data_IF_412270792606
#
_entry.id   IF_412270792606
#
_cell.length_a   1.000
_cell.length_b   1.000
_cell.length_c   1.000
_cell.angle_alpha   90.00
_cell.angle_beta   90.00
_cell.angle_gamma   90.00
#
_symmetry.space_group_name_H-M   'P 1'
#
loop_
_entity.id
_entity.type
_entity.pdbx_description
1 polymer ?
#
# COMPACT_ATOMS: atom_id res chain seq x y z
N UNK A 1 15.81 -0.79 -14.82
CA UNK A 1 14.43 0.05 -15.32
C UNK A 1 14.42 1.12 -14.60
N UNK A 2 13.84 2.32 -14.99
CA UNK A 2 13.64 3.39 -14.56
C UNK A 2 12.29 3.61 -14.39
N UNK A 3 11.60 3.83 -13.70
CA UNK A 3 9.87 4.46 -13.61
C UNK A 3 9.67 6.37 -14.14
N UNK A 4 8.49 5.49 -15.57
CA UNK A 4 8.42 6.64 -16.04
C UNK A 4 7.77 8.66 -14.86
N UNK A 5 8.30 9.51 -15.26
CA UNK A 5 8.34 10.63 -14.40
C UNK A 5 7.11 11.16 -14.98
N UNK A 6 6.15 11.29 -14.10
CA UNK A 6 4.73 11.74 -14.20
C UNK A 6 4.56 13.60 -13.97
N UNK A 7 3.56 14.31 -14.38
CA UNK A 7 3.28 15.86 -13.49
C UNK A 7 2.44 14.89 -12.33
N UNK A 8 2.46 15.66 -11.51
CA UNK A 8 1.34 14.86 -10.09
C UNK A 8 0.14 16.01 -10.42
N UNK A 9 0.54 16.97 -11.27
CA UNK A 9 -0.75 18.03 -11.66
C UNK A 9 -0.87 18.46 -13.19
N UNK A 10 -1.78 18.79 -13.28
CA UNK A 10 -2.13 19.03 -14.85
C UNK A 10 -1.93 20.65 -14.82
N UNK A 11 -1.06 21.21 -15.90
CA UNK A 11 -0.73 22.53 -16.08
C UNK A 11 -0.15 22.96 -17.02
N UNK A 12 0.79 23.88 -17.17
CA UNK A 12 1.42 24.85 -18.30
C UNK A 12 2.78 24.58 -17.52
N UNK A 13 4.17 23.62 -18.01
CA UNK A 13 5.40 23.56 -18.13
C UNK A 13 6.28 24.62 -18.20
N UNK A 14 6.73 25.47 -17.20
CA UNK A 14 7.33 26.49 -16.97
C UNK A 14 9.04 26.21 -17.16
N UNK A 15 9.64 27.27 -17.60
CA UNK A 15 11.03 27.22 -17.80
C UNK A 15 11.84 26.56 -16.01
N UNK A 16 12.79 26.37 -16.52
CA UNK A 16 13.91 25.22 -15.07
C UNK A 16 14.39 26.45 -14.16
N UNK A 17 13.67 26.58 -13.11
CA UNK A 17 14.03 26.78 -11.76
C UNK A 17 14.93 26.60 -11.23
N UNK A 18 15.48 27.04 -9.93
CA UNK A 18 16.33 26.48 -8.94
C UNK A 18 15.36 27.07 -7.21
N UNK A 19 15.43 25.59 -7.08
CA UNK A 19 14.51 25.65 -5.83
C UNK A 19 15.29 25.24 -4.40
N UNK A 20 14.90 25.74 -3.03
CA UNK A 20 15.28 25.57 -2.24
C UNK A 20 14.45 24.28 -1.06
N UNK A 21 15.27 23.47 -1.40
CA UNK A 21 14.89 21.71 -0.59
C UNK A 21 14.53 22.91 1.15
N UNK A 22 13.70 21.66 1.37
CA UNK A 22 13.35 21.67 3.49
C UNK A 22 15.14 21.43 3.82
N UNK A 23 16.23 20.44 3.07
CA UNK A 23 17.36 20.11 3.47
C UNK A 23 17.93 21.46 3.74
N UNK A 24 17.70 22.76 2.62
CA UNK A 24 19.03 23.74 2.37
C UNK A 24 19.42 23.80 1.43
N UNK A 25 19.66 22.91 0.72
CA UNK A 25 20.61 22.66 -0.97
C UNK A 25 19.65 23.31 -1.94
N UNK A 26 19.84 23.86 -2.80
CA UNK A 26 19.19 24.17 -4.33
C UNK A 26 19.59 23.37 -5.19
N UNK A 27 18.00 22.92 -5.93
CA UNK A 27 18.19 21.97 -7.30
C UNK A 27 17.25 22.10 -8.20
N UNK A 28 17.35 22.24 -9.40
CA UNK A 28 16.57 22.40 -10.15
C UNK A 28 15.34 21.55 -9.78
N UNK A 29 14.39 22.81 -10.82
CA UNK A 29 13.07 22.14 -10.60
C UNK A 29 12.11 22.33 -11.73
N UNK A 30 11.52 21.51 -12.12
CA UNK A 30 10.32 21.83 -13.59
C UNK A 30 9.11 22.26 -12.66
N UNK A 31 8.75 23.79 -12.93
CA UNK A 31 7.43 24.07 -11.89
C UNK A 31 6.55 23.65 -13.30
N UNK A 32 5.29 23.52 -12.60
CA UNK A 32 4.41 23.25 -13.14
C UNK A 32 3.26 24.16 -12.90
N UNK A 33 2.60 24.86 -13.89
CA UNK A 33 1.68 26.16 -13.16
C UNK A 33 0.48 25.68 -13.29
N UNK A 34 -0.31 25.51 -12.36
CA UNK A 34 -1.68 24.74 -11.96
C UNK A 34 -2.86 25.59 -13.17
N UNK A 35 -4.17 25.18 -13.84
CA UNK A 35 -5.07 25.58 -14.48
C UNK A 35 -5.84 25.89 -14.00
N UNK A 36 -6.86 26.82 -14.17
CA UNK A 36 -8.13 26.94 -13.52
C UNK A 36 -9.22 25.37 -13.23
N UNK A 37 -9.54 24.96 -12.48
CA UNK A 37 -10.19 24.10 -12.45
C UNK A 37 -8.81 22.76 -12.40
N UNK A 38 -7.71 22.85 -12.22
CA UNK A 38 -6.83 22.06 -11.23
C UNK A 38 -7.17 21.37 -9.85
N UNK A 39 -7.80 20.42 -9.84
CA UNK A 39 -8.41 19.69 -8.95
C UNK A 39 -7.60 19.65 -7.27
N UNK A 40 -8.18 20.60 -6.11
CA UNK A 40 -7.74 20.59 -4.82
C UNK A 40 -7.17 19.61 -4.38
N UNK A 41 -6.38 19.32 -3.28
CA UNK A 41 -5.56 18.47 -2.67
C UNK A 41 -6.70 17.43 -1.92
N UNK A 42 -7.80 17.99 -1.75
CA UNK A 42 -9.30 17.32 -0.96
C UNK A 42 -10.02 16.44 -2.33
N UNK A 43 -10.17 17.70 -3.47
CA UNK A 43 -10.34 16.59 -4.82
C UNK A 43 -10.11 15.80 -5.39
N UNK A 44 -8.67 15.45 -5.03
CA UNK A 44 -7.72 14.83 -5.40
C UNK A 44 -7.69 13.16 -4.46
N UNK A 45 -7.86 13.44 -3.46
CA UNK A 45 -7.45 12.59 -2.09
C UNK A 45 -9.19 11.86 -2.23
N UNK A 46 -10.50 12.39 -2.62
CA UNK A 46 -11.66 11.78 -2.46
C UNK A 46 -11.63 11.08 -3.93
N UNK A 47 -10.87 11.21 -5.07
CA UNK A 47 -11.10 10.71 -6.15
C UNK A 47 -9.89 9.41 -6.00
N UNK A 48 -9.36 9.85 -5.15
CA UNK A 48 -8.01 8.31 -5.26
C UNK A 48 -8.23 7.19 -4.07
N UNK A 49 -8.92 7.78 -2.87
CA UNK A 49 -8.82 7.12 -1.62
C UNK A 49 -10.45 7.25 -1.11
N UNK A 50 -11.60 8.48 -1.49
CA UNK A 50 -13.21 8.21 -0.96
C UNK A 50 -13.86 7.45 -2.31
N UNK A 51 -13.28 7.14 -2.95
CA UNK A 51 -14.37 5.56 -3.81
C UNK A 51 -14.56 4.31 -2.90
N UNK A 52 -15.40 3.85 -3.41
CA UNK A 52 -15.81 2.30 -3.25
C UNK A 52 -14.45 1.33 -3.59
N UNK A 53 -13.53 1.21 -2.85
CA UNK A 53 -12.82 0.34 -3.14
C UNK A 53 -13.04 -1.29 -3.47
N UNK A 54 -12.43 -2.22 -4.13
CA UNK A 54 -13.00 -3.92 -4.51
C UNK A 54 -12.84 -4.73 -3.53
N UNK A 55 -13.87 -4.92 -2.69
CA UNK A 55 -13.78 -6.23 -1.67
C UNK A 55 -12.97 -7.47 -2.11
N UNK A 56 -12.66 -7.29 -3.53
CA UNK A 56 -12.62 -8.78 -4.41
C UNK A 56 -11.71 -7.94 -5.56
N UNK A 57 -10.42 -8.27 -6.15
CA UNK A 57 -9.94 -8.56 -7.25
C UNK A 57 -10.53 -9.59 -8.46
N UNK A 58 -10.68 -8.64 -9.71
CA UNK A 58 -10.77 -9.56 -10.49
C UNK A 58 -9.88 -10.87 -10.94
N UNK A 59 -10.51 -12.09 -11.03
CA UNK A 59 -9.47 -13.17 -11.07
C UNK A 59 -9.05 -13.49 -12.48
N UNK A 60 -9.31 -12.91 -13.78
CA UNK A 60 -8.81 -12.75 -14.66
C UNK A 60 -7.27 -11.94 -15.09
N UNK A 61 -7.35 -11.01 -13.71
CA UNK A 61 -6.59 -10.18 -13.36
C UNK A 61 -4.74 -10.96 -13.63
N UNK A 62 -4.22 -10.84 -14.25
CA UNK A 62 -2.50 -11.54 -14.76
C UNK A 62 -1.09 -10.52 -13.64
N UNK A 63 -0.37 -11.15 -13.34
CA UNK A 63 0.91 -10.78 -12.68
C UNK A 63 1.21 -9.75 -13.39
N UNK A 64 1.84 -9.96 -14.71
CA UNK A 64 2.20 -9.57 -15.94
C UNK A 64 0.93 -8.02 -16.02
N UNK A 65 -0.34 -8.05 -16.41
CA UNK A 65 -1.04 -7.18 -16.22
C UNK A 65 -0.85 -5.55 -15.03
N UNK A 66 -0.69 -6.54 -13.82
CA UNK A 66 -0.25 -5.38 -12.58
C UNK A 66 0.61 -4.71 -12.65
N UNK A 67 1.82 -5.42 -12.98
CA UNK A 67 3.03 -5.14 -13.18
C UNK A 67 3.31 -3.60 -14.27
N UNK A 68 2.38 -3.91 -15.20
CA UNK A 68 2.13 -3.26 -16.71
C UNK A 68 1.69 -1.64 -16.41
N UNK A 69 0.82 -1.53 -15.48
CA UNK A 69 -0.56 -0.81 -15.13
C UNK A 69 0.85 -0.01 -13.87
N UNK A 70 2.02 -0.87 -13.00
CA UNK A 70 2.29 0.04 -12.06
C UNK A 70 3.15 0.68 -12.64
N UNK A 71 4.26 -0.10 -13.87
CA UNK A 71 5.10 1.11 -14.87
C UNK A 71 4.43 2.02 -15.42
N UNK A 72 3.42 1.96 -15.54
CA UNK A 72 2.61 2.81 -16.88
C UNK A 72 2.28 3.94 -15.98
N UNK A 73 1.73 3.68 -14.63
CA UNK A 73 1.82 4.88 -13.59
C UNK A 73 3.02 5.59 -12.69
N UNK A 74 3.41 4.80 -13.18
CA UNK A 74 5.18 5.35 -13.15
C UNK A 74 5.40 5.00 -11.22
N UNK A 75 4.92 4.26 -10.72
CA UNK A 75 4.47 4.10 -9.16
C UNK A 75 6.40 3.33 -8.58
N UNK A 76 6.22 4.31 -7.33
CA UNK A 76 7.86 3.76 -6.86
C UNK A 76 7.59 3.41 -5.35
N UNK A 77 8.55 3.12 -4.71
CA UNK A 77 8.57 2.74 -3.37
C UNK A 77 8.62 4.11 -2.76
N UNK A 78 8.02 4.50 -1.86
CA UNK A 78 7.80 5.73 -0.91
C UNK A 78 8.57 5.87 0.17
N UNK A 79 8.90 4.50 0.53
CA UNK A 79 9.59 4.44 2.11
C UNK A 79 11.45 5.19 1.54
N UNK A 80 11.49 6.14 0.64
CA UNK A 80 12.75 7.05 0.28
C UNK A 80 13.68 6.84 -0.35
N UNK A 81 13.99 5.25 -1.44
CA UNK A 81 14.40 5.14 -2.24
C UNK A 81 14.20 5.47 -3.57
N UNK A 82 12.92 5.63 -3.38
CA UNK A 82 12.03 6.10 -4.64
C UNK A 82 12.56 4.76 -6.24
N UNK A 83 12.83 3.41 -4.87
CA UNK A 83 12.90 2.67 -6.51
C UNK A 83 11.50 1.91 -7.13
N UNK A 84 11.61 1.39 -8.26
CA UNK A 84 10.79 1.21 -9.11
C UNK A 84 9.75 0.14 -8.32
N UNK A 85 8.07 0.07 -7.95
CA UNK A 85 7.59 -1.09 -7.52
C UNK A 85 7.29 -1.68 -8.33
N UNK A 86 7.50 -1.67 -9.63
CA UNK A 86 7.53 -3.02 -10.89
C UNK A 86 8.76 -3.80 -10.71
N UNK A 87 9.44 -3.27 -10.52
CA UNK A 87 10.73 -4.35 -10.70
C UNK A 87 10.72 -4.91 -8.92
N UNK A 88 10.64 -4.28 -8.12
CA UNK A 88 10.30 -4.62 -6.76
C UNK A 88 9.82 -6.02 -6.76
N UNK A 89 8.27 -6.10 -7.17
CA UNK A 89 7.10 -6.96 -7.51
C UNK A 89 7.87 -8.29 -7.99
N UNK A 90 8.28 -7.59 -9.78
CA UNK A 90 8.40 -9.07 -10.44
C UNK A 90 10.01 -9.46 -10.28
N UNK A 91 11.08 -9.28 -9.53
CA UNK A 91 12.15 -9.84 -8.82
C UNK A 91 11.61 -10.63 -8.24
N UNK A 92 10.19 -10.66 -7.29
CA UNK A 92 9.53 -11.56 -6.56
C UNK A 92 8.77 -12.63 -7.12
N UNK A 93 8.59 -12.61 -8.94
CA UNK A 93 8.05 -13.67 -9.18
C UNK A 93 8.80 -15.05 -9.39
N UNK A 94 9.88 -14.67 -10.08
CA UNK A 94 11.14 -16.01 -10.25
C UNK A 94 11.49 -16.45 -8.43
N UNK A 95 10.68 -16.28 -7.50
CA UNK A 95 11.33 -16.59 -6.28
C UNK A 95 10.06 -17.42 -5.45
N UNK A 96 9.91 -18.11 -4.97
CA UNK A 96 8.96 -18.59 -4.28
C UNK A 96 8.77 -17.33 -2.95
N UNK A 97 7.95 -15.80 -3.11
CA UNK A 97 7.65 -15.60 -2.65
C UNK A 97 6.31 -16.25 -2.03
N UNK A 98 6.50 -16.48 -0.05
CA UNK A 98 5.43 -17.28 0.63
C UNK A 98 4.62 -15.95 1.06
N UNK A 99 5.24 -14.77 1.44
CA UNK A 99 4.51 -13.85 1.93
C UNK A 99 5.25 -12.30 1.90
N UNK A 100 3.80 -11.50 1.45
CA UNK A 100 3.98 -10.07 1.28
C UNK A 100 3.72 -9.34 2.79
N UNK A 101 5.03 -8.85 3.32
CA UNK A 101 4.56 -8.07 4.09
C UNK A 101 5.05 -6.60 3.40
N UNK A 102 3.78 -6.01 4.55
CA UNK A 102 3.18 -4.70 4.03
C UNK A 102 4.06 -3.95 5.35
N UNK A 103 4.95 -2.89 5.27
CA UNK A 103 4.95 -1.72 6.11
C UNK A 103 4.26 -0.81 6.38
N UNK A 104 3.68 -0.83 7.70
CA UNK A 104 2.79 0.27 8.06
C UNK A 104 3.48 0.61 9.45
N UNK A 105 4.94 0.73 9.72
CA UNK A 105 5.56 1.24 10.57
C UNK A 105 6.10 2.19 10.29
N UNK A 106 5.53 3.57 11.05
CA UNK A 106 6.81 5.12 11.01
C UNK A 106 7.45 5.68 12.10
N UNK A 107 8.61 5.62 11.89
CA UNK A 107 9.38 6.16 12.80
C UNK A 107 10.14 6.91 12.46
N UNK A 108 10.24 7.77 11.50
CA UNK A 108 10.49 9.05 11.42
C UNK A 108 9.43 9.93 12.29
N UNK A 109 10.18 11.03 13.07
CA UNK A 109 9.61 12.30 13.93
C UNK A 109 8.50 12.91 13.28
N UNK A 110 7.59 13.16 13.26
CA UNK A 110 6.75 13.88 12.46
C UNK A 110 6.20 13.49 11.57
N UNK A 111 6.40 12.46 10.76
CA UNK A 111 5.78 11.87 9.79
C UNK A 111 4.54 11.05 10.25
N UNK A 112 3.32 11.19 9.69
CA UNK A 112 2.38 10.94 9.87
C UNK A 112 1.16 10.15 8.44
N UNK A 113 1.92 10.43 7.48
CA UNK A 113 0.89 9.44 6.38
C UNK A 113 0.97 8.33 6.16
N UNK A 114 1.68 7.54 6.87
CA UNK A 114 1.30 6.03 7.32
C UNK A 114 0.02 5.80 8.16
N UNK A 115 -0.04 5.94 9.36
CA UNK A 115 -1.01 6.26 9.79
C UNK A 115 -2.01 7.14 9.46
N UNK A 116 -2.55 7.99 8.75
CA UNK A 116 -3.25 8.65 8.66
C UNK A 116 -3.76 8.21 7.03
N UNK A 117 -3.42 7.52 6.36
CA UNK A 117 -3.78 6.82 5.07
C UNK A 117 -4.73 5.42 5.79
N UNK A 118 -4.10 4.62 6.87
CA UNK A 118 -4.46 3.42 7.68
C UNK A 118 -5.73 3.48 8.14
N UNK A 119 -5.79 4.60 8.74
CA UNK A 119 -7.35 5.65 9.04
C UNK A 119 -8.32 5.87 8.33
N UNK A 120 -7.68 6.32 7.22
CA UNK A 120 -8.62 7.37 6.66
C UNK A 120 -9.24 6.74 5.55
N UNK A 121 -8.37 5.42 5.04
CA UNK A 121 -8.30 4.97 3.64
C UNK A 121 -7.90 3.52 3.13
N UNK A 122 -8.07 2.60 4.74
CA UNK A 122 -7.86 1.24 4.30
C UNK A 122 -8.30 0.79 4.01
N UNK A 123 -9.17 0.14 3.30
CA UNK A 123 -10.09 -0.21 1.78
C UNK A 123 -9.05 -0.41 0.68
N UNK A 124 -8.49 1.31 0.42
CA UNK A 124 -7.51 1.17 -0.29
C UNK A 124 -6.51 0.18 -0.12
N UNK A 125 -5.84 0.36 0.75
CA UNK A 125 -4.58 -0.21 1.44
C UNK A 125 -4.66 -1.77 1.07
N UNK A 126 -6.38 -2.27 1.44
CA UNK A 126 -6.37 -4.04 1.50
C UNK A 126 -6.42 -4.18 -0.33
N UNK A 127 -7.31 -3.73 -1.04
CA UNK A 127 -7.05 -3.87 -2.43
C UNK A 127 -5.93 -3.76 -3.23
N UNK A 128 -4.75 -2.83 -2.81
CA UNK A 128 -3.53 -2.26 -3.25
C UNK A 128 -2.86 -3.36 -2.73
N UNK A 129 -2.87 -4.03 -1.47
CA UNK A 129 -1.67 -5.29 -1.16
C UNK A 129 -2.92 -6.14 -1.67
N UNK A 130 -3.46 -6.80 -2.65
CA UNK A 130 -4.03 -7.92 -3.12
C UNK A 130 -3.68 -7.36 -4.78
N UNK A 131 -3.52 -7.02 -4.77
CA UNK A 131 -2.85 -6.41 -6.10
C UNK A 131 -1.80 -6.44 -6.47
N UNK A 132 -0.49 -6.37 -5.20
CA UNK A 132 0.24 -6.56 -5.06
C UNK A 132 0.90 -7.94 -4.69
N UNK A 133 0.02 -8.68 -3.88
CA UNK A 133 0.31 -10.36 -4.00
C UNK A 133 0.01 -10.88 -5.40
N UNK A 134 -0.91 -10.88 -6.22
CA UNK A 134 -1.33 -11.20 -7.01
C UNK A 134 0.15 -11.31 -8.20
N UNK A 135 0.76 -9.73 -8.12
CA UNK A 135 1.73 -9.69 -9.10
C UNK A 135 3.12 -10.17 -9.01
N UNK A 136 3.54 -10.21 -7.40
CA UNK A 136 4.62 -10.91 -6.79
C UNK A 136 4.56 -12.89 -6.56
N UNK A 137 2.96 -13.36 -6.82
CA UNK A 137 2.86 -14.66 -6.54
C UNK A 137 2.80 -14.99 -4.87
N UNK A 138 2.70 -14.11 -4.27
CA UNK A 138 2.81 -14.35 -2.80
C UNK A 138 1.27 -14.75 -1.82
N UNK A 139 1.61 -15.82 -1.19
CA UNK A 139 0.41 -16.55 -0.86
C UNK A 139 -0.25 -16.03 0.74
N UNK A 140 0.43 -14.97 1.12
CA UNK A 140 -0.70 -14.44 2.44
C UNK A 140 0.28 -13.17 2.31
N UNK A 141 -0.63 -12.17 2.95
CA UNK A 141 0.00 -11.09 2.97
C UNK A 141 -0.51 -10.59 4.69
N UNK A 142 0.82 -10.31 5.14
CA UNK A 142 1.27 -9.08 6.50
C UNK A 142 1.04 -8.28 6.92
N UNK A 143 0.78 -7.92 7.50
CA UNK A 143 1.02 -5.88 7.80
C UNK A 143 1.26 -6.03 8.75
N UNK A 144 2.95 -4.81 9.09
CA UNK A 144 2.86 -4.76 10.52
C UNK A 144 2.97 -3.40 10.84
N UNK A 145 2.37 -3.01 12.22
CA UNK A 145 1.61 -1.34 12.40
C UNK A 145 2.32 -1.37 13.81
N UNK A 146 3.07 -0.43 14.26
CA UNK A 146 3.19 -0.44 15.76
C UNK A 146 1.76 -0.17 16.54
N UNK A 147 2.27 -0.77 17.92
CA UNK A 147 1.21 -1.28 18.93
C UNK A 147 1.10 0.15 19.15
N UNK A 148 1.81 1.03 19.36
CA UNK A 148 0.93 2.74 19.86
C UNK A 148 0.29 3.37 18.72
N UNK A 149 -0.43 2.69 17.78
CA UNK A 149 -1.47 2.95 16.88
C UNK A 149 -2.58 2.18 17.32
N UNK A 150 -3.37 2.61 18.12
CA UNK A 150 -4.88 1.56 18.04
C UNK A 150 -5.89 1.57 17.12
N UNK A 151 -5.61 2.62 16.46
CA UNK A 151 -6.79 3.66 15.43
C UNK A 151 -6.48 3.09 14.45
N UNK A 152 -5.24 3.37 13.60
CA UNK A 152 -4.87 2.07 12.37
C UNK A 152 -5.09 0.83 12.25
N UNK A 153 -4.64 0.19 13.67
CA UNK A 153 -5.11 -1.33 13.78
C UNK A 153 -6.95 -1.42 13.65
N UNK A 154 -7.26 -0.84 14.58
CA UNK A 154 -8.60 -0.78 14.19
C UNK A 154 -9.22 -0.80 13.07
N UNK A 155 -8.92 0.45 11.86
CA UNK A 155 -9.50 0.68 10.97
C UNK A 155 -8.99 -0.54 9.69
N UNK A 156 -7.42 -1.29 10.03
CA UNK A 156 -7.71 -1.72 9.36
C UNK A 156 -8.03 -3.50 9.49
N UNK A 157 -8.29 -3.69 10.48
CA UNK A 157 -8.35 -4.80 11.03
C UNK A 157 -10.23 -5.36 10.35
N UNK A 158 -10.79 -3.83 10.75
CA UNK A 158 -12.31 -3.72 10.14
C UNK A 158 -12.61 -3.76 8.57
N UNK A 159 -12.11 -3.41 8.18
CA UNK A 159 -11.39 -3.47 6.67
C UNK A 159 -10.97 -4.99 6.05
N UNK A 160 -10.50 -5.83 6.92
CA UNK A 160 -9.77 -7.00 6.58
C UNK A 160 -11.07 -7.95 7.17
N UNK A 161 -12.02 -7.79 7.95
CA UNK A 161 -13.55 -8.29 8.99
C UNK A 161 -14.61 -8.56 7.42
N UNK A 162 -14.59 -7.06 7.34
CA UNK A 162 -15.96 -6.62 6.10
C UNK A 162 -15.60 -7.03 5.15
N UNK A 163 -14.13 -7.96 4.20
CA UNK A 163 -14.56 -8.47 3.09
C UNK A 163 -14.32 -10.42 3.85
N UNK A 164 -14.39 -10.59 5.07
CA UNK A 164 -14.83 -11.97 5.27
C UNK A 164 -15.64 -12.47 5.48
N UNK A 165 -16.49 -11.12 5.87
CA UNK A 165 -17.99 -10.99 6.09
C UNK A 165 -18.67 -11.07 4.85
N UNK A 166 -18.20 -10.26 3.86
CA UNK A 166 -19.01 -10.12 2.10
C UNK A 166 -18.81 -11.55 2.21
N UNK A 167 -17.56 -11.83 1.67
CA UNK A 167 -17.11 -13.32 1.49
C UNK A 167 -18.12 -14.52 1.91
N UNK A 168 -18.10 -14.43 3.46
CA UNK A 168 -19.16 -15.46 4.30
C UNK A 168 -20.77 -15.23 3.81
N UNK A 169 -20.92 -14.19 3.60
CA UNK A 169 -22.10 -13.80 3.28
C UNK A 169 -22.60 -13.95 1.91
N UNK A 170 -21.86 -14.14 0.51
CA UNK A 170 -22.33 -14.45 -0.43
C UNK A 170 -21.82 -15.84 -0.92
N UNK A 171 -20.88 -16.17 -0.32
CA UNK A 171 -20.75 -17.95 -0.54
C UNK A 171 -21.49 -18.64 0.74
N UNK A 172 -21.81 -18.17 1.69
CA UNK A 172 -21.95 -19.28 3.32
C UNK A 172 -23.81 -19.06 3.06
N UNK A 173 -24.20 -17.19 2.59
CA UNK A 173 -25.62 -17.28 2.74
C UNK A 173 -26.12 -17.15 4.39
N UNK A 174 -25.33 -17.11 5.51
CA UNK A 174 -25.28 -16.59 6.91
C UNK A 174 -25.58 -15.28 6.96
N UNK A 175 -26.29 -14.48 7.86
CA UNK A 175 -26.79 -13.33 8.09
C UNK A 175 -25.76 -12.67 8.85
N UNK A 176 -25.61 -13.39 9.85
CA UNK A 176 -24.42 -13.40 10.57
C UNK A 176 -22.77 -13.55 10.37
N UNK A 177 -22.53 -13.11 9.38
CA UNK A 177 -21.41 -13.40 8.85
C UNK A 177 -20.22 -12.45 9.69
N UNK A 178 -20.22 -11.07 10.45
CA UNK A 178 -19.75 -10.05 11.22
C UNK A 178 -19.15 -10.77 12.05
N UNK A 179 -19.63 -12.12 12.98
CA UNK A 179 -19.23 -12.57 14.50
C UNK A 179 -18.13 -13.68 13.71
N UNK A 180 -18.69 -14.55 12.83
CA UNK A 180 -17.17 -16.05 12.17
C UNK A 180 -16.24 -14.44 11.94
N UNK A 181 -16.13 -13.94 11.30
CA UNK A 181 -15.07 -13.26 10.39
C UNK A 181 -14.16 -12.62 11.36
N UNK A 182 -14.79 -11.99 12.68
CA UNK A 182 -13.64 -11.51 13.59
C UNK A 182 -13.36 -12.33 14.55
N UNK A 183 -14.18 -14.14 14.78
CA UNK A 183 -13.49 -14.96 15.30
C UNK A 183 -12.57 -15.48 14.60
N UNK A 184 -12.39 -15.59 12.94
CA UNK A 184 -11.28 -16.34 12.01
C UNK A 184 -10.61 -15.21 12.39
N UNK A 185 -10.66 -13.57 11.82
CA UNK A 185 -9.48 -12.58 11.94
C UNK A 185 -8.63 -12.94 13.32
N UNK A 186 -9.19 -12.57 14.43
CA UNK A 186 -8.36 -13.24 15.59
C UNK A 186 -7.73 -14.37 16.13
N UNK A 187 -8.74 -16.26 15.45
CA UNK A 187 -7.87 -16.68 15.63
C UNK A 187 -6.71 -17.24 14.33
N UNK A 188 -6.14 -16.26 13.66
CA UNK A 188 -5.62 -16.73 12.86
C UNK A 188 -4.14 -15.64 13.06
N UNK A 189 -4.12 -14.83 13.73
CA UNK A 189 -3.09 -14.06 14.29
C UNK A 189 -2.35 -14.57 15.02
N UNK A 190 -2.17 -15.60 16.16
CA UNK A 190 -1.40 -16.07 17.02
C UNK A 190 -1.06 -17.41 15.97
N UNK A 191 -1.46 -17.75 14.87
CA UNK A 191 -1.17 -18.60 14.31
C UNK A 191 -0.02 -18.26 12.70
N UNK A 192 -0.67 -16.93 12.38
CA UNK A 192 0.35 -16.15 11.43
C UNK A 192 1.77 -16.15 12.45
N UNK A 193 1.87 -15.27 13.50
CA UNK A 193 2.93 -14.93 14.72
C UNK A 193 3.61 -15.83 14.94
N UNK A 194 3.41 -17.67 15.12
CA UNK A 194 3.77 -18.87 15.07
C UNK A 194 4.61 -19.17 13.82
N UNK A 195 4.12 -19.05 12.55
CA UNK A 195 4.49 -19.24 11.61
C UNK A 195 4.91 -18.64 10.38
N UNK A 196 5.18 -17.20 10.76
CA UNK A 196 6.43 -16.43 10.26
C UNK A 196 6.94 -16.09 11.49
N UNK A 197 8.22 -16.79 11.11
CA UNK A 197 9.57 -16.29 12.48
C UNK A 197 10.06 -15.39 11.34
N UNK A 198 10.33 -14.14 11.86
CA UNK A 198 10.74 -12.76 11.25
C UNK A 198 12.35 -13.40 11.34
N UNK A 199 12.85 -13.57 10.28
CA UNK A 199 14.34 -13.21 10.54
C UNK A 199 14.10 -12.07 9.70
N UNK A 200 15.37 -10.88 9.91
CA UNK A 200 15.58 -9.87 9.37
C UNK A 200 16.62 -9.91 8.29
N UNK A 201 16.56 -9.73 7.22
CA UNK A 201 17.02 -9.30 5.83
C UNK A 201 17.81 -8.29 5.73
N UNK A 202 19.09 -8.47 7.00
CA UNK A 202 19.90 -7.22 6.52
C UNK A 202 21.25 -7.06 7.88
N UNK A 203 20.89 -7.88 8.65
CA UNK A 203 21.36 -7.45 10.00
C UNK A 203 22.37 -9.07 10.33
N UNK A 204 23.46 -8.58 11.26
CA UNK A 204 24.61 -9.95 11.26
C UNK A 204 24.16 -10.18 12.81
N UNK A 205 23.28 -11.67 13.14
CA UNK A 205 23.05 -12.36 14.26
C UNK A 205 24.89 -11.99 15.14
N UNK A 206 24.56 -11.07 16.03
CA UNK A 206 25.33 -11.03 16.91
C UNK A 206 25.03 -11.83 18.43
N UNK A 207 25.07 -13.10 18.44
CA UNK A 207 24.96 -13.49 19.94
C UNK A 207 25.75 -12.66 20.76
N UNK A 208 25.15 -12.25 21.70
CA UNK A 208 25.89 -11.87 23.19
C UNK A 208 23.97 -11.48 24.17
#
# INVERSE_FOLDING_TARGET
>A
MSAGVHSPVTGAVRPLTAVTLPNGKHASAIPVETEEGTPSGEEIWAALFGGNWPDSIPGDLTSDEILKSISAAGIVGLGGAAFPTQVKLHSAVDKPVLTLLLNGCECEPYLTADDRLMREAPRAIVAGARLAMIACGAREIVMAIEDNKPEAIAAMRDAVVGVFTMMIRWFGGYPEGVMFSVLLANAVVPLIDRATPTTPVGGKVVVH
#
